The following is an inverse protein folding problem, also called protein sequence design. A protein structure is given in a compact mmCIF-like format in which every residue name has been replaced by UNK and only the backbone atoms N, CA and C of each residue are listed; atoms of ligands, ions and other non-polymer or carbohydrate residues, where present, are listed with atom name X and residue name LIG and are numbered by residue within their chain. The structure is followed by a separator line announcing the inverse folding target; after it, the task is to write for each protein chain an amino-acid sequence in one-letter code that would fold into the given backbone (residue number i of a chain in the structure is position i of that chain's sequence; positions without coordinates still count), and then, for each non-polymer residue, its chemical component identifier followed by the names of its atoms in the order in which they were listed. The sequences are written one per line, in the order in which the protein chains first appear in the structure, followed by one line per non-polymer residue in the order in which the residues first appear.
data_IF_954963437936
#
_entry.id   IF_954963437936
#
_cell.length_a   1.000
_cell.length_b   1.000
_cell.length_c   1.000
_cell.angle_alpha   90.00
_cell.angle_beta   90.00
_cell.angle_gamma   90.00
#
_symmetry.space_group_name_H-M   'P 1'
#
loop_
_entity.id
_entity.type
_entity.pdbx_description
1 polymer ?
#
# COMPACT_ATOMS: atom_id res chain seq x y z
N UNK A 1 33.42 -5.34 21.51
CA UNK A 1 33.66 -6.14 20.39
C UNK A 1 32.10 -6.23 19.45
N UNK A 2 31.47 -7.05 18.51
CA UNK A 2 32.37 -5.10 17.78
C UNK A 2 31.65 -5.33 16.29
N UNK A 3 30.62 -4.71 15.77
CA UNK A 3 29.85 -4.69 14.07
C UNK A 3 29.11 -5.82 13.99
N UNK A 4 27.81 -5.66 14.40
CA UNK A 4 27.05 -6.41 13.67
C UNK A 4 25.04 -5.73 12.97
N UNK A 5 25.22 -4.57 14.23
CA UNK A 5 24.51 -3.31 14.02
C UNK A 5 24.41 -2.38 12.78
N UNK A 6 25.43 -1.98 12.00
CA UNK A 6 25.50 -0.67 11.33
C UNK A 6 25.48 -1.54 9.88
N UNK A 7 24.95 -2.79 9.17
CA UNK A 7 24.90 -2.95 8.03
C UNK A 7 23.68 -3.36 8.13
N UNK A 8 22.75 -3.27 8.38
CA UNK A 8 21.00 -3.64 7.99
C UNK A 8 20.50 -1.88 7.84
N UNK A 9 20.57 -0.98 8.49
CA UNK A 9 20.25 0.48 8.65
C UNK A 9 20.55 0.84 6.91
N UNK A 10 21.86 0.59 6.18
CA UNK A 10 22.56 0.98 5.77
C UNK A 10 21.69 0.36 3.79
N UNK A 11 21.04 -0.94 4.26
CA UNK A 11 20.23 -1.26 3.46
C UNK A 11 19.35 -1.20 2.92
N UNK A 12 18.62 -0.54 3.80
CA UNK A 12 17.12 0.24 3.92
C UNK A 12 17.25 1.73 3.16
N UNK A 13 18.14 2.41 3.14
CA UNK A 13 18.73 3.59 2.60
C UNK A 13 18.57 3.40 1.25
N UNK A 14 19.55 2.44 0.96
CA UNK A 14 20.03 1.61 -0.46
C UNK A 14 18.93 1.76 -1.58
N UNK A 15 17.86 1.29 -0.75
CA UNK A 15 16.96 0.72 -1.81
C UNK A 15 15.65 1.75 -1.72
N UNK A 16 15.75 3.22 -1.31
CA UNK A 16 15.08 4.04 -1.73
C UNK A 16 16.14 4.96 -2.52
N UNK A 17 16.92 4.75 -2.66
CA UNK A 17 17.78 5.48 -3.53
C UNK A 17 17.89 5.10 -5.27
N UNK A 18 17.56 3.93 -5.45
CA UNK A 18 17.66 3.29 -6.79
C UNK A 18 16.48 3.62 -7.79
N UNK A 19 15.59 5.14 -7.68
CA UNK A 19 14.24 4.78 -8.31
C UNK A 19 14.78 6.57 -8.88
N UNK A 20 15.84 7.17 -8.88
CA UNK A 20 16.37 8.41 -9.43
C UNK A 20 16.91 7.74 -10.71
N UNK A 21 17.05 8.53 -11.94
CA UNK A 21 17.57 8.63 -13.58
C UNK A 21 18.71 8.40 -13.26
N UNK A 22 19.50 9.75 -12.01
CA UNK A 22 20.45 10.70 -12.55
C UNK A 22 22.16 9.48 -11.81
N UNK A 23 21.89 8.60 -11.02
CA UNK A 23 22.63 7.86 -10.33
C UNK A 23 23.54 6.63 -10.85
N UNK A 24 23.38 6.50 -11.89
CA UNK A 24 24.20 5.36 -13.09
C UNK A 24 25.65 5.66 -13.24
N UNK A 25 25.68 7.28 -13.23
CA UNK A 25 27.16 7.75 -13.52
C UNK A 25 28.17 7.06 -12.87
N UNK A 26 28.07 6.93 -11.51
CA UNK A 26 28.80 7.27 -10.34
C UNK A 26 29.56 5.73 -9.17
N UNK A 27 29.08 4.60 -10.09
CA UNK A 27 29.22 2.99 -9.52
C UNK A 27 30.43 2.53 -10.11
N UNK A 28 31.25 3.29 -11.39
CA UNK A 28 32.35 2.29 -11.85
C UNK A 28 33.65 2.07 -11.47
N UNK A 29 33.87 2.42 -10.55
CA UNK A 29 35.38 1.82 -9.66
C UNK A 29 35.22 1.78 -8.50
N UNK A 30 35.90 0.75 -8.34
CA UNK A 30 36.44 0.15 -7.32
C UNK A 30 35.69 -1.05 -6.72
N UNK A 31 36.60 -2.32 -7.05
CA UNK A 31 37.11 -3.09 -6.21
C UNK A 31 37.17 -3.93 -4.77
N UNK A 32 36.60 -4.93 -4.43
CA UNK A 32 37.27 -5.69 -3.50
C UNK A 32 36.41 -7.14 -3.29
N UNK A 33 36.81 -8.10 -3.30
CA UNK A 33 36.57 -9.64 -3.64
C UNK A 33 36.95 -10.67 -2.27
N UNK A 34 36.35 -11.46 -2.28
CA UNK A 34 36.32 -13.07 -1.18
C UNK A 34 35.37 -12.67 -0.19
N UNK A 35 35.35 -13.84 0.97
CA UNK A 35 34.27 -15.27 0.08
C UNK A 35 33.39 -15.75 1.05
N UNK A 36 32.55 -16.83 0.51
CA UNK A 36 31.64 -17.14 1.43
C UNK A 36 32.19 -18.74 2.34
N UNK A 37 31.21 -19.00 2.96
CA UNK A 37 30.80 -20.21 4.07
C UNK A 37 29.68 -20.09 4.60
N UNK A 38 29.00 -20.76 4.42
CA UNK A 38 27.62 -21.47 4.96
C UNK A 38 27.38 -22.17 6.01
N UNK A 39 26.76 -22.27 7.09
CA UNK A 39 26.32 -23.43 7.89
C UNK A 39 24.52 -22.67 8.48
N UNK A 40 23.85 -23.74 8.23
CA UNK A 40 22.34 -23.28 8.45
C UNK A 40 21.88 -23.59 10.01
N UNK A 41 20.52 -23.53 10.09
CA UNK A 41 18.88 -22.54 10.31
C UNK A 41 18.41 -22.35 10.99
N UNK A 42 17.97 -21.19 11.13
CA UNK A 42 16.38 -20.75 11.98
C UNK A 42 15.85 -19.98 11.12
N UNK A 43 14.58 -20.18 11.11
CA UNK A 43 13.47 -19.66 10.18
C UNK A 43 12.86 -18.04 11.42
N UNK A 44 13.46 -17.04 10.55
CA UNK A 44 13.13 -15.76 10.68
C UNK A 44 12.75 -14.86 9.26
N UNK A 45 12.15 -15.76 8.25
CA UNK A 45 11.72 -14.97 7.48
C UNK A 45 10.74 -15.08 6.91
N UNK A 46 9.49 -14.34 7.55
CA UNK A 46 7.62 -14.36 6.80
C UNK A 46 6.93 -13.38 7.20
N UNK A 47 7.51 -11.64 7.55
CA UNK A 47 6.59 -11.03 8.40
C UNK A 47 6.81 -9.78 7.22
N UNK A 48 7.67 -10.30 6.54
CA UNK A 48 7.61 -8.90 4.98
C UNK A 48 7.16 -9.09 4.13
N UNK A 49 6.83 -10.55 3.41
CA UNK A 49 6.82 -11.83 2.16
C UNK A 49 5.01 -11.31 1.58
N UNK A 50 4.41 -10.56 2.19
CA UNK A 50 3.06 -10.35 1.68
C UNK A 50 3.31 -9.08 0.74
N UNK A 51 4.39 -8.07 0.63
CA UNK A 51 4.64 -7.07 -0.64
C UNK A 51 6.28 -7.72 -1.06
N UNK A 52 6.38 -8.90 -1.63
CA UNK A 52 7.38 -9.31 -2.36
C UNK A 52 7.79 -9.03 -3.35
N UNK A 53 8.46 -7.63 -3.15
CA UNK A 53 8.70 -6.91 -5.06
C UNK A 53 9.67 -8.32 -5.66
N UNK A 54 10.05 -9.14 -5.26
CA UNK A 54 11.55 -10.00 -5.90
C UNK A 54 10.25 -11.10 -6.54
N UNK A 55 8.90 -11.28 -6.33
CA UNK A 55 8.09 -12.01 -6.87
C UNK A 55 7.94 -11.24 -8.58
N UNK A 56 8.13 -10.17 -8.25
CA UNK A 56 7.93 -9.57 -9.71
C UNK A 56 9.26 -9.03 -10.73
N UNK A 57 10.08 -9.20 -9.63
CA UNK A 57 11.63 -9.04 -10.65
C UNK A 57 12.29 -10.48 -10.99
N UNK A 58 11.27 -11.66 -10.46
CA UNK A 58 11.91 -13.08 -10.73
C UNK A 58 11.48 -13.81 -12.29
N UNK A 59 10.54 -13.38 -12.73
CA UNK A 59 9.93 -13.67 -14.08
C UNK A 59 11.06 -12.73 -15.53
N UNK A 60 11.44 -11.88 -15.14
CA UNK A 60 12.53 -11.23 -15.75
C UNK A 60 13.86 -11.62 -16.45
N UNK A 61 14.87 -12.49 -15.70
CA UNK A 61 15.74 -12.64 -15.24
C UNK A 61 16.35 -14.00 -15.34
N UNK A 62 15.63 -14.94 -15.46
CA UNK A 62 16.39 -16.38 -15.54
C UNK A 62 16.19 -16.77 -17.72
N UNK A 63 18.09 -16.60 -17.54
CA UNK A 63 18.38 -17.71 -18.20
C UNK A 63 19.92 -17.10 -18.95
N UNK A 64 20.85 -17.04 -18.30
CA UNK A 64 22.07 -16.44 -18.67
C UNK A 64 23.07 -17.63 -18.17
N UNK A 65 23.43 -18.54 -18.28
CA UNK A 65 24.47 -19.44 -18.48
C UNK A 65 24.69 -20.15 -20.10
N UNK A 66 26.06 -20.12 -19.98
CA UNK A 66 26.83 -20.57 -21.47
C UNK A 66 26.53 -22.02 -21.22
N UNK A 67 26.82 -22.97 -22.14
CA UNK A 67 27.77 -23.60 -22.87
C UNK A 67 27.23 -24.52 -24.12
N UNK A 68 28.20 -24.22 -25.40
CA UNK A 68 27.60 -24.80 -26.76
C UNK A 68 27.42 -26.77 -26.74
N UNK A 69 26.23 -26.78 -27.23
CA UNK A 69 26.66 -28.05 -28.43
C UNK A 69 25.50 -28.26 -29.12
N UNK A 70 25.73 -29.20 -30.11
CA UNK A 70 25.56 -29.01 -31.80
C UNK A 70 23.70 -29.21 -31.71
N UNK A 71 22.96 -28.60 -32.36
CA UNK A 71 21.91 -29.00 -33.81
C UNK A 71 21.17 -30.34 -33.46
N UNK A 72 19.76 -29.87 -33.07
CA UNK A 72 18.68 -30.20 -34.20
C UNK A 72 17.46 -29.60 -33.57
N UNK A 73 16.54 -29.35 -34.38
CA UNK A 73 15.07 -29.17 -34.95
C UNK A 73 14.48 -28.67 -33.72
N UNK A 74 13.36 -27.82 -33.15
CA UNK A 74 12.05 -27.55 -34.23
C UNK A 74 11.62 -26.63 -34.66
N UNK A 75 10.76 -26.11 -35.43
CA UNK A 75 10.64 -24.63 -35.66
C UNK A 75 9.45 -24.22 -34.95
N UNK A 76 9.01 -23.58 -33.36
CA UNK A 76 8.34 -23.50 -32.73
C UNK A 76 8.39 -21.90 -32.58
N UNK A 77 7.55 -21.61 -33.35
CA UNK A 77 6.92 -19.55 -33.62
C UNK A 77 6.88 -19.09 -31.63
N UNK A 78 7.92 -18.93 -31.27
CA UNK A 78 8.10 -17.95 -30.20
C UNK A 78 7.72 -16.80 -30.07
N UNK A 79 5.90 -17.13 -29.98
CA UNK A 79 4.98 -15.73 -29.81
C UNK A 79 5.51 -15.65 -28.25
N UNK A 80 6.75 -14.45 -28.22
CA UNK A 80 6.40 -14.00 -27.09
C UNK A 80 5.01 -13.57 -26.86
N UNK A 81 4.23 -13.48 -25.84
CA UNK A 81 3.30 -13.15 -25.86
C UNK A 81 3.05 -11.75 -24.67
N UNK A 82 2.77 -10.66 -25.17
CA UNK A 82 3.12 -9.46 -24.80
C UNK A 82 1.87 -9.76 -24.26
N UNK A 83 1.87 -9.56 -23.03
CA UNK A 83 0.50 -9.45 -21.80
C UNK A 83 0.17 -8.08 -22.04
N UNK A 84 -0.86 -7.69 -22.92
CA UNK A 84 -1.06 -5.99 -22.29
C UNK A 84 -1.55 -5.79 -21.21
N UNK A 85 -0.48 -4.61 -21.21
CA UNK A 85 -0.61 -3.81 -19.25
C UNK A 85 -1.92 -3.99 -18.67
N UNK A 86 -2.95 -3.92 -19.49
CA UNK A 86 -4.28 -4.23 -19.13
C UNK A 86 -5.42 -5.04 -19.24
N UNK A 87 -4.39 -6.39 -18.86
CA UNK A 87 -5.36 -7.87 -19.03
C UNK A 87 -5.40 -8.39 -17.81
N UNK A 88 -4.77 -7.43 -16.57
CA UNK A 88 -5.51 -7.80 -15.17
C UNK A 88 -7.03 -7.21 -14.89
N UNK A 89 -7.86 -7.36 -15.88
CA UNK A 89 -8.99 -6.72 -15.61
C UNK A 89 -9.98 -7.42 -15.96
N UNK A 90 -11.26 -7.84 -15.50
CA UNK A 90 -12.37 -8.74 -16.19
C UNK A 90 -13.28 -7.85 -16.66
N UNK A 91 -13.24 -7.85 -18.22
CA UNK A 91 -13.76 -7.61 -19.81
C UNK A 91 -15.13 -6.95 -19.06
N UNK A 92 -15.53 -6.93 -18.05
CA UNK A 92 -16.97 -6.34 -17.67
C UNK A 92 -17.01 -6.01 -16.39
N UNK A 93 -15.89 -5.14 -15.78
CA UNK A 93 -15.19 -4.52 -14.75
C UNK A 93 -15.08 -2.86 -15.29
N UNK A 94 -15.55 -1.95 -14.75
CA UNK A 94 -16.38 -2.18 -13.70
C UNK A 94 -18.17 -2.21 -14.31
N UNK A 95 -19.03 -2.73 -13.29
CA UNK A 95 -20.35 -3.14 -13.89
C UNK A 95 -21.21 -1.49 -14.46
N UNK A 96 -22.14 -1.66 -15.38
CA UNK A 96 -22.94 -0.18 -16.09
C UNK A 96 -23.52 0.28 -14.85
N UNK A 97 -23.65 1.73 -14.97
CA UNK A 97 -24.28 2.43 -14.09
C UNK A 97 -26.00 2.01 -13.70
N UNK A 98 -26.82 2.31 -12.23
CA UNK A 98 -27.43 2.47 -12.26
C UNK A 98 -28.68 3.33 -11.95
N UNK A 99 -30.01 2.79 -11.52
CA UNK A 99 -30.50 4.39 -10.80
C UNK A 99 -30.06 4.51 -9.23
N UNK A 100 -29.79 3.62 -8.20
CA UNK A 100 -28.84 3.61 -7.38
C UNK A 100 -27.18 4.07 -6.93
N UNK A 101 -26.17 3.43 -8.26
CA UNK A 101 -25.19 3.41 -7.89
C UNK A 101 -24.67 3.51 -9.25
N UNK A 102 -23.35 4.18 -9.59
CA UNK A 102 -22.40 5.06 -10.51
C UNK A 102 -21.42 4.15 -10.19
N UNK A 103 -20.52 3.98 -11.31
CA UNK A 103 -19.24 3.70 -11.08
C UNK A 103 -18.32 4.38 -11.99
N UNK A 104 -16.72 4.60 -10.67
CA UNK A 104 -15.67 5.19 -11.68
C UNK A 104 -14.16 3.83 -11.43
N UNK A 105 -13.32 3.69 -12.19
CA UNK A 105 -12.19 3.08 -11.94
C UNK A 105 -10.93 3.74 -11.97
N UNK A 106 -10.27 3.33 -11.35
CA UNK A 106 -8.80 3.98 -11.21
C UNK A 106 -7.55 2.51 -11.61
N UNK A 107 -6.80 3.00 -12.25
CA UNK A 107 -5.74 2.18 -12.86
C UNK A 107 -4.40 2.95 -12.93
N UNK A 108 -3.39 2.60 -11.99
CA UNK A 108 -2.35 3.32 -12.09
C UNK A 108 -1.45 3.32 -13.11
N UNK A 109 -1.43 2.83 -14.53
CA UNK A 109 -1.27 2.15 -15.45
C UNK A 109 -2.07 2.95 -16.64
N UNK A 110 -2.97 3.60 -16.62
CA UNK A 110 -3.61 4.19 -17.72
C UNK A 110 -4.74 3.30 -18.37
N UNK A 111 -5.72 2.17 -17.70
CA UNK A 111 -6.23 1.68 -18.13
C UNK A 111 -7.44 1.63 -17.80
N UNK A 112 -8.13 2.52 -17.27
CA UNK A 112 -9.14 3.10 -16.72
C UNK A 112 -9.02 4.49 -16.72
N UNK A 113 -10.51 5.16 -16.40
CA UNK A 113 -10.76 6.41 -17.02
C UNK A 113 -9.65 7.53 -15.74
N UNK A 114 -9.05 6.85 -14.67
CA UNK A 114 -8.32 8.12 -13.77
C UNK A 114 -7.16 7.11 -13.69
N UNK A 115 -5.91 7.41 -13.40
CA UNK A 115 -4.84 7.14 -12.61
C UNK A 115 -4.45 6.90 -11.25
N UNK A 116 -5.12 8.21 -10.68
CA UNK A 116 -5.30 8.61 -9.33
C UNK A 116 -6.34 8.10 -8.51
N UNK A 117 -6.90 7.99 -7.28
CA UNK A 117 -7.62 7.77 -6.34
C UNK A 117 -8.46 9.26 -6.24
N UNK A 118 -7.47 9.85 -5.81
CA UNK A 118 -7.72 11.09 -5.31
C UNK A 118 -8.71 11.89 -6.30
N UNK A 119 -8.49 12.05 -8.39
CA UNK A 119 -8.84 12.55 -9.06
C UNK A 119 -10.09 11.49 -9.51
N UNK A 120 -10.45 10.49 -9.13
CA UNK A 120 -11.52 9.81 -9.27
C UNK A 120 -12.77 10.24 -8.08
N UNK A 121 -12.22 10.38 -6.42
CA UNK A 121 -12.68 11.50 -5.55
C UNK A 121 -13.45 12.33 -6.07
N UNK A 122 -12.61 13.15 -6.43
CA UNK A 122 -12.94 14.32 -7.50
C UNK A 122 -13.94 14.47 -8.34
N UNK A 123 -13.81 13.77 -9.03
CA UNK A 123 -14.90 13.48 -9.80
C UNK A 123 -16.50 13.11 -9.28
N UNK A 124 -16.27 12.50 -8.38
CA UNK A 124 -18.40 12.29 -7.44
C UNK A 124 -18.78 13.88 -7.63
N UNK A 125 -19.64 13.74 -7.97
CA UNK A 125 -20.82 14.71 -7.74
C UNK A 125 -21.00 14.81 -6.16
N UNK A 126 -20.80 16.53 -6.02
CA UNK A 126 -20.99 16.61 -4.84
C UNK A 126 -22.77 16.71 -3.89
N UNK A 127 -22.79 15.59 -2.44
CA UNK A 127 -24.18 15.71 -2.30
C UNK A 127 -24.92 14.35 -2.94
N UNK A 128 -24.29 13.52 -3.17
CA UNK A 128 -24.70 12.48 -4.34
C UNK A 128 -25.69 11.63 -3.55
N UNK A 129 -26.88 11.18 -3.68
CA UNK A 129 -27.73 10.55 -3.72
C UNK A 129 -27.59 8.94 -4.04
N UNK A 130 -26.93 8.98 -4.72
CA UNK A 130 -26.59 7.36 -5.34
C UNK A 130 -25.11 7.46 -4.65
N UNK A 131 -25.11 6.04 -4.65
CA UNK A 131 -23.56 5.45 -4.20
C UNK A 131 -22.66 5.52 -5.74
N UNK A 132 -21.60 6.44 -5.14
CA UNK A 132 -20.69 6.15 -5.99
C UNK A 132 -19.56 4.92 -6.23
N UNK A 133 -19.29 4.11 -6.35
CA UNK A 133 -18.49 2.79 -6.66
C UNK A 133 -16.84 3.52 -7.24
N UNK A 134 -15.95 3.86 -6.48
CA UNK A 134 -15.08 3.68 -6.83
C UNK A 134 -13.83 2.38 -7.00
N UNK A 135 -13.89 1.84 -8.05
CA UNK A 135 -13.34 0.96 -7.97
C UNK A 135 -11.14 0.50 -8.61
N UNK A 136 -11.18 0.16 -7.46
CA UNK A 136 -9.64 0.40 -7.93
C UNK A 136 -8.48 -0.96 -8.13
N UNK A 137 -7.92 -0.95 -8.72
CA UNK A 137 -6.98 -1.70 -9.58
C UNK A 137 -5.88 -2.18 -8.58
N UNK A 138 -5.52 -3.76 -8.50
CA UNK A 138 -4.26 -4.17 -7.92
C UNK A 138 -2.91 -3.05 -8.34
N UNK A 139 -2.41 -2.95 -6.90
CA UNK A 139 -1.26 -1.95 -7.44
C UNK A 139 -1.18 -0.87 -6.23
N UNK A 140 0.20 0.11 -5.37
CA UNK A 140 0.24 0.79 -4.57
C UNK A 140 -0.10 2.13 -5.54
N UNK A 141 -1.21 2.81 -4.71
CA UNK A 141 -1.44 4.12 -4.94
C UNK A 141 -0.66 4.94 -3.91
N UNK A 142 0.47 6.08 -4.45
CA UNK A 142 1.24 6.52 -3.69
C UNK A 142 1.01 8.10 -3.75
N UNK A 143 -0.14 7.97 -2.53
CA UNK A 143 -1.09 9.72 -2.95
C UNK A 143 -1.57 9.99 -1.46
N UNK A 144 -1.75 11.28 -1.14
CA UNK A 144 -2.91 11.50 0.33
C UNK A 144 -4.05 11.47 -0.82
N UNK A 145 -5.30 11.18 -0.16
CA UNK A 145 -6.56 10.68 -0.32
C UNK A 145 -7.62 11.65 0.53
N UNK A 146 -8.03 12.33 -0.11
CA UNK A 146 -9.19 12.94 1.39
C UNK A 146 -10.65 13.06 0.39
N UNK A 147 -11.88 12.44 0.87
CA UNK A 147 -12.92 12.35 0.89
C UNK A 147 -13.53 13.11 1.76
N UNK A 148 -14.03 14.50 0.72
CA UNK A 148 -14.84 15.65 1.51
C UNK A 148 -16.04 15.17 2.18
N UNK A 149 -16.68 16.03 3.00
CA UNK A 149 -17.87 15.65 3.63
C UNK A 149 -18.96 16.02 2.34
N UNK A 150 -18.95 16.97 1.75
CA UNK A 150 -19.80 17.04 0.12
C UNK A 150 -19.42 15.65 -0.40
N UNK A 151 -18.76 14.78 -0.77
CA UNK A 151 -18.40 13.83 -1.23
C UNK A 151 -19.39 12.66 -0.46
N UNK A 152 -20.23 12.47 -0.01
CA UNK A 152 -21.04 11.49 0.57
C UNK A 152 -21.24 10.17 -0.67
N UNK A 153 -21.48 9.27 0.35
CA UNK A 153 -21.60 7.66 -0.59
C UNK A 153 -20.85 7.31 -1.60
N UNK A 154 -19.76 7.13 -1.28
CA UNK A 154 -18.49 6.79 -1.45
C UNK A 154 -18.23 5.25 -1.21
N UNK A 155 -18.27 4.13 -2.42
CA UNK A 155 -17.38 3.35 -2.01
C UNK A 155 -16.00 2.78 -2.23
N UNK A 156 -14.86 2.79 -1.79
CA UNK A 156 -13.89 2.44 -2.69
C UNK A 156 -13.78 0.91 -2.61
N UNK A 157 -13.43 0.47 -3.46
CA UNK A 157 -13.42 -1.38 -3.86
C UNK A 157 -11.91 -1.44 -4.31
N UNK A 158 -11.35 -2.19 -3.34
CA UNK A 158 -10.05 -3.02 -4.15
C UNK A 158 -10.08 -4.17 -4.59
N UNK A 159 -9.30 -4.58 -5.02
CA UNK A 159 -9.01 -5.92 -4.93
C UNK A 159 -8.87 -7.05 -4.00
N UNK A 160 -8.34 -6.49 -3.15
CA UNK A 160 -7.64 -7.29 -1.98
C UNK A 160 -6.93 -6.73 -1.39
N UNK A 161 -6.74 -6.35 0.39
CA UNK A 161 -6.81 -5.67 1.05
C UNK A 161 -4.57 -6.27 0.46
N UNK A 162 -4.20 -7.15 0.63
CA UNK A 162 -2.68 -7.71 0.16
C UNK A 162 -2.21 -7.14 -1.31
N UNK A 163 -3.13 -6.94 -1.86
CA UNK A 163 -3.08 -6.08 -3.19
C UNK A 163 -3.04 -5.15 -4.17
N UNK A 164 -4.24 -3.99 -3.39
CA UNK A 164 -5.02 -2.79 -3.34
C UNK A 164 -4.61 -2.05 -2.44
N UNK A 165 -3.31 -0.86 -1.96
CA UNK A 165 -3.22 -0.45 -1.05
C UNK A 165 -2.89 1.17 -1.37
N UNK A 166 -3.45 2.04 -0.93
CA UNK A 166 -3.29 3.50 -0.46
C UNK A 166 -1.84 3.92 0.41
N UNK A 167 -0.77 4.89 0.10
CA UNK A 167 0.00 4.74 0.97
C UNK A 167 0.44 6.23 0.49
N UNK A 168 1.14 6.36 1.56
CA UNK A 168 2.04 8.06 1.91
C UNK A 168 2.81 7.86 3.18
N UNK A 169 3.89 8.57 3.57
CA UNK A 169 4.59 8.54 4.49
C UNK A 169 4.69 9.91 5.28
N UNK A 170 3.66 10.51 5.36
CA UNK A 170 3.29 11.69 6.41
C UNK A 170 3.54 11.40 7.78
N UNK A 171 4.61 12.53 8.62
CA UNK A 171 4.37 12.52 9.96
C UNK A 171 3.56 14.10 10.47
N UNK A 172 3.45 13.63 11.62
CA UNK A 172 2.67 14.85 12.55
C UNK A 172 3.61 16.27 12.70
N UNK A 173 5.35 15.46 12.17
CA UNK A 173 6.41 16.64 12.33
C UNK A 173 6.11 17.38 10.72
N UNK A 174 5.53 16.42 9.87
CA UNK A 174 6.10 16.97 8.63
C UNK A 174 4.76 17.32 7.53
N UNK A 175 3.38 17.58 8.65
CA UNK A 175 1.93 17.59 8.37
C UNK A 175 1.76 18.73 9.28
N UNK A 176 2.37 19.13 10.57
CA UNK A 176 2.20 20.23 11.28
C UNK A 176 1.05 19.73 12.37
N UNK A 177 1.13 18.28 12.53
CA UNK A 177 0.10 18.08 13.65
C UNK A 177 -0.44 16.40 13.09
N UNK A 178 -0.72 15.40 14.13
CA UNK A 178 -1.55 14.20 14.07
C UNK A 178 -3.08 14.01 12.99
N UNK A 179 -3.54 15.27 13.55
CA UNK A 179 -4.82 15.41 12.61
C UNK A 179 -4.73 15.49 10.91
N UNK A 180 -3.19 15.89 10.51
CA UNK A 180 -2.78 16.39 9.20
C UNK A 180 -2.18 15.38 8.09
N UNK A 181 -1.50 14.57 8.90
CA UNK A 181 -0.78 13.55 8.74
C UNK A 181 -1.29 12.00 8.26
N UNK A 182 -2.50 12.18 8.38
CA UNK A 182 -3.49 10.95 7.68
C UNK A 182 -3.20 10.70 6.00
N UNK A 183 -2.84 9.42 5.58
CA UNK A 183 -2.51 9.07 4.23
C UNK A 183 -4.38 9.46 3.27
N UNK A 184 -4.80 8.43 4.58
CA UNK A 184 -6.06 8.70 3.60
C UNK A 184 -7.54 9.76 5.00
N UNK A 185 -7.66 10.86 4.46
CA UNK A 185 -8.96 11.56 5.50
C UNK A 185 -10.13 11.25 4.60
N UNK A 186 -11.41 11.08 5.54
CA UNK A 186 -12.63 10.49 4.99
C UNK A 186 -13.43 11.63 6.01
N UNK A 187 -13.80 12.51 5.48
CA UNK A 187 -14.83 13.23 6.32
C UNK A 187 -16.88 13.16 5.71
N UNK A 188 -16.35 12.28 4.61
CA UNK A 188 -17.98 12.12 3.55
C UNK A 188 -18.89 10.88 5.43
N UNK A 189 -20.14 11.51 5.32
CA UNK A 189 -20.85 10.50 5.43
C UNK A 189 -21.22 9.15 4.69
N UNK A 190 -21.67 7.74 5.08
CA UNK A 190 -22.20 6.65 4.85
C UNK A 190 -20.81 6.53 3.80
N UNK A 191 -20.13 6.20 3.92
CA UNK A 191 -18.35 5.74 3.16
C UNK A 191 -18.59 4.64 3.45
N UNK A 192 -17.66 3.35 2.56
CA UNK A 192 -17.28 2.31 2.47
C UNK A 192 -15.91 2.12 1.88
N UNK A 193 -15.15 1.16 2.68
CA UNK A 193 -14.39 0.43 1.90
C UNK A 193 -14.20 -0.82 1.95
N UNK A 194 -13.60 -1.68 1.47
CA UNK A 194 -13.77 -2.78 0.75
C UNK A 194 -12.76 -3.87 0.21
N UNK A 195 -11.78 -4.19 0.71
CA UNK A 195 -10.68 -5.47 0.46
C UNK A 195 -9.58 -4.50 -0.09
N UNK A 196 -9.21 -3.54 0.63
CA UNK A 196 -7.95 -2.05 -0.05
C UNK A 196 -7.26 -2.13 1.69
N UNK A 197 -6.29 -1.78 1.36
CA UNK A 197 -5.15 -1.80 2.00
C UNK A 197 -4.93 0.50 2.44
N UNK A 198 -5.15 0.60 3.34
CA UNK A 198 -4.34 2.10 4.03
C UNK A 198 -3.27 2.08 4.34
N UNK A 199 -2.38 2.66 4.49
CA UNK A 199 -0.84 2.51 4.53
C UNK A 199 -0.33 3.92 4.95
N UNK A 200 0.20 4.13 6.12
CA UNK A 200 1.62 5.54 6.34
C UNK A 200 2.79 4.63 6.43
N UNK A 201 3.51 4.68 5.60
CA UNK A 201 5.22 4.35 5.76
C UNK A 201 6.28 5.05 6.03
N UNK A 202 6.09 6.11 7.16
CA UNK A 202 6.46 6.45 7.74
C UNK A 202 7.84 5.74 8.31
N UNK A 203 8.88 6.23 8.30
CA UNK A 203 10.14 5.35 9.07
C UNK A 203 9.32 5.49 10.41
N UNK A 204 9.46 3.68 10.66
CA UNK A 204 9.26 3.42 12.23
C UNK A 204 10.24 4.15 13.42
N UNK A 205 9.75 5.08 14.07
CA UNK A 205 10.33 6.23 15.23
C UNK A 205 11.14 5.95 16.19
N UNK A 206 12.32 5.95 16.43
CA UNK A 206 13.32 5.65 17.89
C UNK A 206 12.16 6.01 19.00
N UNK A 207 12.06 5.30 20.12
CA UNK A 207 11.61 5.87 21.58
C UNK A 207 12.27 7.08 21.86
N UNK A 208 10.80 7.83 22.41
CA UNK A 208 10.95 9.08 22.89
C UNK A 208 10.59 10.01 21.48
N UNK A 209 10.71 9.60 20.27
CA UNK A 209 10.88 10.62 19.02
C UNK A 209 9.80 11.57 19.36
N UNK A 210 9.74 13.20 18.88
CA UNK A 210 8.56 14.07 19.11
C UNK A 210 8.14 13.87 17.54
N UNK A 211 6.41 14.01 17.68
CA UNK A 211 5.99 14.11 16.10
C UNK A 211 5.93 13.23 15.10
N UNK A 212 6.27 12.28 15.70
CA UNK A 212 5.91 10.40 14.80
C UNK A 212 5.40 10.32 14.72
N UNK A 213 3.91 10.63 15.05
CA UNK A 213 2.82 9.90 14.82
C UNK A 213 2.43 9.95 13.43
N UNK A 214 1.91 8.37 12.85
CA UNK A 214 1.96 8.21 11.11
C UNK A 214 0.40 7.85 10.52
N UNK A 215 -0.34 8.69 10.77
CA UNK A 215 -1.81 7.72 10.20
C UNK A 215 -2.01 7.80 9.09
N UNK A 216 -2.33 5.92 9.00
CA UNK A 216 -2.52 5.03 7.77
C UNK A 216 -4.14 5.89 7.15
N UNK A 217 -5.14 5.92 8.06
CA UNK A 217 -6.55 6.84 7.39
C UNK A 217 -7.04 7.11 9.00
N UNK A 218 -7.40 8.71 8.89
CA UNK A 218 -8.66 9.50 9.77
C UNK A 218 -10.12 9.36 9.43
N UNK A 219 -11.34 8.68 10.28
CA UNK A 219 -11.86 8.75 9.92
C UNK A 219 -13.12 9.71 10.71
N UNK A 220 -13.81 10.56 10.22
CA UNK A 220 -14.74 11.45 10.82
C UNK A 220 -15.76 11.45 10.05
N UNK A 221 -16.07 10.70 9.15
CA UNK A 221 -17.40 10.66 8.66
C UNK A 221 -18.41 10.09 9.37
N UNK A 222 -19.50 9.99 9.48
CA UNK A 222 -20.15 9.32 10.25
C UNK A 222 -21.06 8.27 9.47
N UNK A 223 -21.29 7.14 9.97
CA UNK A 223 -21.54 5.81 9.56
C UNK A 223 -20.93 5.23 8.19
N UNK A 224 -19.39 5.02 8.53
CA UNK A 224 -18.75 4.77 7.65
C UNK A 224 -18.23 2.49 8.06
N UNK A 225 -18.28 2.20 7.23
CA UNK A 225 -18.15 0.81 7.32
C UNK A 225 -16.54 0.35 6.47
N UNK A 226 -16.06 -0.90 6.90
CA UNK A 226 -14.85 -1.09 6.15
C UNK A 226 -14.82 -2.77 6.15
N UNK A 227 -15.00 -3.54 5.46
CA UNK A 227 -15.06 -4.70 4.97
C UNK A 227 -13.41 -5.49 4.34
N UNK A 228 -12.78 -6.51 5.06
CA UNK A 228 -11.48 -7.15 4.15
C UNK A 228 -10.72 -6.07 3.79
N UNK A 229 -10.55 -5.06 4.78
CA UNK A 229 -9.14 -3.63 4.61
C UNK A 229 -8.14 -3.92 5.87
N UNK A 230 -7.24 -3.46 5.07
CA UNK A 230 -5.56 -3.71 5.93
C UNK A 230 -5.79 -2.25 6.35
N UNK A 231 -5.03 -1.97 7.30
CA UNK A 231 -3.98 -0.85 8.15
C UNK A 231 -2.90 -1.01 8.51
N UNK A 232 -1.77 -0.59 8.10
CA UNK A 232 -1.32 0.03 8.22
C UNK A 232 -0.16 0.80 9.13
N UNK A 233 0.23 0.66 10.12
CA UNK A 233 1.19 2.06 10.25
C UNK A 233 2.18 1.84 11.46
N UNK A 234 3.08 2.56 12.29
CA UNK A 234 3.38 2.45 13.30
C UNK A 234 3.07 3.16 14.65
N UNK A 235 2.76 4.11 14.91
CA UNK A 235 2.31 5.20 16.14
C UNK A 235 1.13 5.83 15.19
N UNK A 236 0.18 5.69 15.66
CA UNK A 236 -1.53 6.72 15.27
C UNK A 236 -1.62 5.56 13.91
N UNK A 237 -2.07 4.87 13.71
CA UNK A 237 -2.11 4.10 12.44
C UNK A 237 -3.83 3.99 12.46
N UNK A 238 -4.20 4.12 12.93
CA UNK A 238 -6.07 4.43 12.98
C UNK A 238 -6.63 5.55 13.71
N UNK A 239 -7.01 6.39 13.08
CA UNK A 239 -7.43 7.87 13.59
C UNK A 239 -8.89 7.52 13.40
N UNK A 240 -9.59 6.79 14.71
CA UNK A 240 -11.35 6.78 14.63
C UNK A 240 -11.92 7.87 15.02
N UNK A 241 -11.52 9.21 14.32
CA UNK A 241 -11.69 11.01 14.97
C UNK A 241 -13.17 10.48 16.06
N UNK A 242 -14.30 10.57 14.69
CA UNK A 242 -15.61 10.43 15.62
C UNK A 242 -16.77 9.93 14.82
N UNK A 243 -17.96 9.51 15.22
CA UNK A 243 -18.99 9.24 14.13
C UNK A 243 -19.12 7.69 14.56
N UNK A 244 -20.05 6.99 13.81
CA UNK A 244 -20.35 5.64 14.19
C UNK A 244 -19.33 4.75 13.15
N UNK A 245 -18.78 3.95 13.22
CA UNK A 245 -18.16 3.23 12.28
C UNK A 245 -18.16 1.70 12.38
N UNK A 246 -17.55 0.74 11.71
CA UNK A 246 -18.15 -0.70 11.86
C UNK A 246 -16.73 -1.29 10.83
N UNK A 247 -15.74 -2.22 11.03
CA UNK A 247 -15.01 -2.65 11.20
C UNK A 247 -15.33 -4.24 10.65
N UNK A 248 -15.13 -5.05 9.89
CA UNK A 248 -15.50 -6.76 9.77
C UNK A 248 -14.36 -6.51 8.92
N UNK A 249 -13.62 -8.40 9.33
CA UNK A 249 -12.91 -9.14 8.71
C UNK A 249 -11.57 -7.92 8.18
N UNK A 250 -11.18 -6.82 8.87
CA UNK A 250 -10.26 -6.03 8.97
C UNK A 250 -9.03 -6.54 10.10
N UNK A 251 -7.48 -6.32 9.31
CA UNK A 251 -6.40 -6.35 9.93
C UNK A 251 -5.77 -4.95 9.88
N UNK A 252 -5.51 -4.85 11.46
CA UNK A 252 -5.34 -3.36 11.43
C UNK A 252 -3.55 -3.86 12.78
N UNK A 253 -2.90 -3.27 11.93
CA UNK A 253 -0.81 -3.23 12.21
C UNK A 253 -1.01 -1.60 13.24
N UNK A 254 -0.41 -2.16 14.01
CA UNK A 254 0.98 -1.02 14.35
C UNK A 254 1.15 -1.33 15.86
N UNK A 255 1.75 -0.26 16.69
CA UNK A 255 2.56 -0.16 17.71
C UNK A 255 1.71 0.69 18.86
N UNK A 256 2.13 2.12 18.80
CA UNK A 256 1.49 2.95 19.75
C UNK A 256 0.15 3.26 19.70
N UNK A 257 -1.17 3.48 20.48
CA UNK A 257 -2.26 4.07 20.01
C UNK A 257 -2.60 3.79 18.89
N UNK A 258 -2.50 2.73 18.10
CA UNK A 258 -2.35 2.61 16.97
C UNK A 258 -4.14 2.20 16.19
N UNK A 259 -5.01 2.17 17.12
CA UNK A 259 -6.39 2.63 17.50
C UNK A 259 -6.34 3.76 18.40
N UNK A 260 -7.53 4.86 17.60
CA UNK A 260 -7.59 5.93 18.91
C UNK A 260 -8.78 7.02 18.21
N UNK A 261 -9.03 7.62 18.80
CA UNK A 261 -10.34 8.79 18.78
C UNK A 261 -11.32 8.70 20.23
N UNK A 262 -12.46 9.30 18.98
CA UNK A 262 -13.62 9.36 19.88
C UNK A 262 -15.00 8.50 18.78
N UNK A 263 -14.51 7.96 18.20
CA UNK A 263 -15.64 7.13 17.47
C UNK A 263 -16.46 6.32 18.41
N UNK A 264 -17.67 6.44 17.99
CA UNK A 264 -18.70 4.92 18.09
C UNK A 264 -18.70 3.90 17.12
N UNK A 265 -17.75 2.76 17.54
CA UNK A 265 -17.08 2.19 16.38
C UNK A 265 -17.26 0.71 17.14
N UNK A 266 -17.45 0.04 16.19
CA UNK A 266 -17.76 -2.00 16.26
C UNK A 266 -16.43 -2.53 15.43
N UNK A 267 -16.22 -3.47 16.16
CA UNK A 267 -14.68 -4.20 15.79
C UNK A 267 -14.79 -5.57 15.75
N UNK A 268 -14.94 -6.12 14.76
CA UNK A 268 -14.97 -7.18 14.31
C UNK A 268 -13.52 -7.93 13.57
N UNK A 269 -12.39 -7.78 14.24
CA UNK A 269 -11.68 -7.39 13.35
C UNK A 269 -10.38 -8.85 14.23
N UNK A 270 -9.39 -8.76 13.02
CA UNK A 270 -8.16 -9.64 13.80
C UNK A 270 -6.85 -8.38 13.57
N UNK A 271 -6.41 -7.88 15.29
CA UNK A 271 -5.35 -6.95 14.95
C UNK A 271 -3.83 -7.59 15.45
N UNK A 272 -3.24 -7.15 14.79
CA UNK A 272 -1.93 -7.26 15.17
C UNK A 272 -0.76 -6.46 15.86
N UNK A 273 -0.35 -6.39 17.07
CA UNK A 273 0.43 -5.71 18.12
C UNK A 273 1.93 -5.61 17.64
N UNK A 274 2.35 -5.13 17.10
CA UNK A 274 4.10 -5.09 16.92
C UNK A 274 4.28 -4.82 18.30
N UNK A 275 5.45 -5.94 19.19
CA UNK A 275 5.93 -5.36 20.00
C UNK A 275 6.89 -4.60 20.01
N UNK A 276 7.21 -3.68 21.46
CA UNK A 276 7.81 -2.26 21.51
C UNK A 276 9.25 -2.73 21.07
N UNK A 277 10.00 -4.07 21.43
CA UNK A 277 11.51 -4.41 21.15
C UNK A 277 11.58 -4.20 19.68
N UNK A 278 10.98 -4.45 18.99
CA UNK A 278 11.17 -3.98 17.81
C UNK A 278 11.70 -2.14 17.11
N UNK A 279 11.99 -1.47 18.32
CA UNK A 279 11.88 -0.13 18.31
C UNK A 279 13.95 -0.24 19.44
N UNK A 280 14.40 -1.06 20.12
CA UNK A 280 15.32 -0.93 20.88
C UNK A 280 16.39 -1.22 19.58
#
# INVERSE_FOLDING_TARGET
MHHKGIFLSLVIALIAFSCSPNFQNLMNNSFLQFPLVEIFPFHVNNYWTLFDSNRWCNNVLKNHHHHKHHKHHDDDDDKKIIKSICDDFPPNVPPPDTNTTSYLCVDRNGCCNFTTVQAAVDAVKDFNLKRTIIWINTGVYYEKVKVLKNKQNVTFQGQGYTTTAIAWNDTANSANGTFYCGTVQVFAANFIAKNISFMNVAPIPTPGAIGAQAVAIRISGDQASFWGCGFFGAQDTLHDDRGRHYFKECFIQGSIDFIFGNGKSLYEVHPIILPDEAMT
#
